data_IF_509941034376
#
_entry.id   IF_509941034376
#
_cell.length_a   1.000
_cell.length_b   1.000
_cell.length_c   1.000
_cell.angle_alpha   90.00
_cell.angle_beta   90.00
_cell.angle_gamma   90.00
#
_symmetry.space_group_name_H-M   'P 1'
#
loop_
_entity.id
_entity.type
_entity.pdbx_description
1 polymer ?
#
# COMPACT_ATOMS: atom_id res chain seq x y z
N UNK A 1 23.34 -6.60 -13.57
CA UNK A 1 23.36 -7.90 -12.30
C UNK A 1 21.90 -7.33 -11.56
N UNK A 2 21.73 -6.83 -10.29
CA UNK A 2 20.96 -6.45 -9.58
C UNK A 2 19.59 -7.10 -9.92
N UNK A 3 19.65 -6.08 -11.08
CA UNK A 3 18.06 -6.09 -11.84
C UNK A 3 17.35 -7.58 -12.17
N UNK A 4 18.54 -8.74 -12.30
CA UNK A 4 17.96 -9.76 -12.98
C UNK A 4 17.88 -10.92 -11.51
N UNK A 5 18.84 -10.27 -10.73
CA UNK A 5 18.93 -11.07 -9.65
C UNK A 5 17.58 -10.44 -8.75
N UNK A 6 17.02 -9.65 -8.37
CA UNK A 6 15.38 -9.17 -8.06
C UNK A 6 14.77 -9.61 -8.71
N UNK A 7 14.52 -9.59 -10.21
CA UNK A 7 13.46 -9.88 -11.28
C UNK A 7 13.20 -11.33 -10.71
N UNK A 8 14.78 -12.05 -10.48
CA UNK A 8 14.50 -13.95 -10.87
C UNK A 8 13.91 -14.34 -8.94
N UNK A 9 14.42 -13.69 -7.94
CA UNK A 9 13.53 -13.87 -6.42
C UNK A 9 12.63 -13.61 -6.32
N UNK A 10 11.75 -12.36 -6.99
CA UNK A 10 10.04 -11.87 -7.14
C UNK A 10 9.26 -12.97 -6.79
N UNK A 11 8.29 -13.56 -5.87
CA UNK A 11 7.79 -14.44 -5.74
C UNK A 11 8.26 -16.19 -6.02
N UNK A 12 9.04 -16.31 -5.79
CA UNK A 12 9.64 -17.62 -5.91
C UNK A 12 9.67 -18.23 -4.07
N UNK A 13 8.40 -19.16 -3.78
CA UNK A 13 8.34 -19.44 -2.75
C UNK A 13 8.88 -20.94 -2.74
N UNK A 14 9.90 -21.07 -1.65
CA UNK A 14 10.65 -22.31 -1.69
C UNK A 14 9.72 -23.55 -0.61
N UNK A 15 8.71 -23.01 -0.05
CA UNK A 15 7.78 -23.90 0.98
C UNK A 15 7.03 -24.91 -0.23
N UNK A 16 7.05 -26.02 0.53
CA UNK A 16 5.82 -26.98 0.24
C UNK A 16 5.14 -26.97 0.90
N UNK A 17 4.30 -25.75 1.26
CA UNK A 17 2.91 -25.90 1.95
C UNK A 17 2.19 -25.09 0.76
N UNK A 18 1.18 -25.43 0.70
CA UNK A 18 0.41 -24.77 -0.27
C UNK A 18 -1.01 -23.44 -0.12
N UNK A 19 -0.73 -23.70 1.41
CA UNK A 19 -1.99 -23.26 1.77
C UNK A 19 -1.30 -21.48 3.52
N UNK A 20 -1.81 -20.53 2.36
CA UNK A 20 -1.43 -19.39 3.70
C UNK A 20 -2.27 -19.13 4.74
N UNK A 21 -2.48 -18.58 5.70
CA UNK A 21 -2.63 -18.04 6.73
C UNK A 21 -3.64 -17.36 6.78
N UNK A 22 -3.76 -16.27 6.20
CA UNK A 22 -5.09 -15.33 5.79
C UNK A 22 -5.87 -16.46 5.00
N UNK A 23 -7.08 -16.58 5.31
CA UNK A 23 -8.45 -17.85 4.51
C UNK A 23 -9.03 -16.65 3.36
N UNK A 24 -9.90 -17.44 2.86
CA UNK A 24 -10.87 -16.36 1.56
C UNK A 24 -11.95 -15.84 2.83
N UNK A 25 -12.02 -16.49 4.03
CA UNK A 25 -13.16 -15.78 5.22
C UNK A 25 -12.50 -14.54 5.48
N UNK A 26 -11.43 -14.57 6.20
CA UNK A 26 -10.39 -13.58 6.42
C UNK A 26 -10.57 -12.39 5.38
N UNK A 27 -10.76 -13.18 4.01
CA UNK A 27 -10.00 -11.35 3.28
C UNK A 27 -11.47 -10.99 3.25
N UNK A 28 -12.71 -11.67 3.09
CA UNK A 28 -13.93 -11.17 3.55
C UNK A 28 -14.27 -10.37 4.50
N UNK A 29 -14.01 -10.36 6.05
CA UNK A 29 -13.81 -9.33 7.11
C UNK A 29 -12.64 -8.07 6.86
N UNK A 30 -11.63 -8.22 5.92
CA UNK A 30 -10.34 -7.63 5.90
C UNK A 30 -11.00 -6.47 5.01
N UNK A 31 -11.97 -7.21 3.91
CA UNK A 31 -12.80 -5.85 3.00
C UNK A 31 -13.70 -5.19 3.57
N UNK A 32 -14.22 -5.83 4.69
CA UNK A 32 -15.48 -5.12 5.36
C UNK A 32 -14.77 -3.72 6.48
N UNK A 33 -13.25 -4.07 6.70
CA UNK A 33 -13.18 -3.50 7.82
C UNK A 33 -11.92 -1.94 6.88
N UNK A 34 -11.39 -2.03 5.82
CA UNK A 34 -10.73 -1.44 5.32
C UNK A 34 -11.15 -0.21 4.42
N UNK A 35 -10.90 1.29 4.37
CA UNK A 35 -11.33 1.75 3.95
C UNK A 35 -10.26 2.61 2.90
N UNK A 36 -10.65 3.24 2.29
CA UNK A 36 -9.24 4.03 1.34
C UNK A 36 -8.48 4.67 1.68
N UNK A 37 -7.29 4.43 1.38
CA UNK A 37 -6.48 5.21 2.16
C UNK A 37 -5.42 4.79 2.81
N UNK A 38 -6.14 3.63 3.10
CA UNK A 38 -5.23 1.93 4.75
C UNK A 38 -4.41 2.07 3.93
N UNK A 39 -2.87 1.86 5.00
CA UNK A 39 -1.77 1.68 4.42
C UNK A 39 -1.85 0.04 4.28
N UNK A 40 -1.46 -0.99 3.80
CA UNK A 40 -1.23 -1.81 3.82
C UNK A 40 0.11 -2.59 4.11
N UNK A 41 0.11 -3.96 4.72
CA UNK A 41 1.34 -4.77 4.68
C UNK A 41 1.44 -6.35 4.96
N UNK A 42 2.65 -6.61 4.20
CA UNK A 42 2.33 -7.92 4.03
C UNK A 42 4.00 -9.09 4.33
N UNK A 43 3.66 -9.65 4.82
CA UNK A 43 4.65 -10.81 4.52
C UNK A 43 4.31 -12.39 4.12
N UNK A 44 5.13 -12.95 3.28
CA UNK A 44 5.36 -14.31 3.17
C UNK A 44 6.27 -14.82 3.81
N UNK A 45 6.57 -16.14 4.46
CA UNK A 45 7.50 -17.11 4.71
C UNK A 45 7.85 -17.42 3.70
N UNK A 46 9.26 -18.09 3.47
CA UNK A 46 9.66 -19.02 2.98
C UNK A 46 10.27 -18.23 1.24
N UNK A 47 9.89 -16.47 1.31
CA UNK A 47 10.17 -16.24 0.26
C UNK A 47 11.28 -15.99 0.27
N UNK A 48 12.22 -15.82 -1.17
CA UNK A 48 13.48 -15.89 -1.47
C UNK A 48 13.90 -14.12 -0.73
N UNK A 49 12.87 -13.28 -1.31
CA UNK A 49 12.53 -11.34 -1.17
C UNK A 49 13.04 -11.54 0.41
N UNK A 50 12.96 -12.41 1.52
CA UNK A 50 13.11 -12.10 3.04
C UNK A 50 14.35 -12.12 3.32
N UNK A 51 14.89 -12.53 2.59
CA UNK A 51 16.75 -12.73 2.56
C UNK A 51 17.72 -11.68 2.39
N UNK A 52 16.81 -10.42 1.11
CA UNK A 52 17.45 -9.51 1.01
C UNK A 52 17.22 -8.01 1.33
N UNK A 53 15.84 -8.25 2.18
CA UNK A 53 14.91 -7.11 3.14
C UNK A 53 15.25 -7.27 4.19
N UNK A 54 15.76 -6.23 5.37
CA UNK A 54 15.98 -6.44 6.65
C UNK A 54 14.52 -6.38 7.37
N UNK A 55 14.17 -6.86 8.79
CA UNK A 55 13.14 -6.50 9.46
C UNK A 55 11.95 -7.78 8.84
N UNK A 56 10.88 -8.20 9.36
CA UNK A 56 9.49 -8.73 9.42
C UNK A 56 8.62 -8.33 8.75
N UNK A 57 8.19 -7.02 8.06
CA UNK A 57 7.55 -6.52 6.87
C UNK A 57 8.49 -6.53 5.90
N UNK A 58 7.72 -7.10 4.59
CA UNK A 58 8.87 -6.91 3.13
C UNK A 58 8.24 -6.70 2.30
N UNK A 59 6.77 -6.22 2.05
CA UNK A 59 6.07 -5.60 1.40
C UNK A 59 5.01 -4.46 2.06
N UNK A 60 4.23 -3.02 1.16
CA UNK A 60 3.45 -2.49 1.21
C UNK A 60 2.52 -2.00 -0.01
N UNK A 61 1.47 -1.39 0.51
CA UNK A 61 0.48 -0.84 -0.81
C UNK A 61 -0.39 0.11 -0.43
N UNK A 62 -1.13 0.63 -0.87
CA UNK A 62 -2.63 1.39 -0.55
C UNK A 62 -4.00 0.83 -0.96
N UNK A 63 -4.71 0.49 -0.14
CA UNK A 63 -6.07 0.07 -0.25
C UNK A 63 -6.89 1.20 -1.20
N UNK A 64 -7.30 1.07 -1.85
CA UNK A 64 -8.03 1.76 -2.83
C UNK A 64 -9.98 1.82 -2.79
N UNK A 65 -10.18 0.02 -2.46
CA UNK A 65 -11.35 -0.21 -2.81
C UNK A 65 -11.92 -0.30 -3.97
N UNK A 66 -13.15 -0.42 -4.15
CA UNK A 66 -13.64 -0.20 -5.58
C UNK A 66 -14.55 1.05 -5.71
N UNK A 67 -14.99 1.24 -7.00
CA UNK A 67 -15.69 3.03 -7.15
C UNK A 67 -16.82 2.73 -6.14
N UNK A 68 -17.41 2.24 -5.32
CA UNK A 68 -18.51 2.43 -4.74
C UNK A 68 -18.25 3.11 -3.98
N UNK A 69 -16.75 2.17 -3.18
CA UNK A 69 -16.45 2.76 -1.72
C UNK A 69 -15.82 4.01 -1.79
N UNK A 70 -15.30 4.69 -2.73
CA UNK A 70 -14.56 5.70 -3.48
C UNK A 70 -15.56 6.37 -2.97
N UNK A 71 -16.50 6.56 -3.94
CA UNK A 71 -17.88 7.69 -3.82
C UNK A 71 -18.58 7.69 -2.16
N UNK A 72 -18.87 6.63 -1.57
CA UNK A 72 -19.09 6.11 -0.48
C UNK A 72 -18.36 7.48 0.89
N UNK A 73 -17.41 6.85 0.61
CA UNK A 73 -16.11 7.55 1.60
C UNK A 73 -15.51 8.75 1.65
N UNK A 74 -15.72 8.95 0.32
CA UNK A 74 -15.48 10.46 -0.05
C UNK A 74 -16.49 11.50 -0.53
N UNK A 75 -17.96 10.88 -0.44
CA UNK A 75 -18.76 11.64 -1.01
C UNK A 75 -18.93 13.33 -0.27
N UNK A 76 -18.52 13.55 0.80
CA UNK A 76 -18.49 14.71 1.56
C UNK A 76 -17.31 15.91 0.69
N UNK A 77 -16.31 15.60 -0.12
CA UNK A 77 -14.89 16.01 -1.14
C UNK A 77 -15.81 16.91 -2.40
N UNK A 78 -15.46 17.97 -1.89
CA UNK A 78 -15.53 19.11 -3.48
C UNK A 78 -14.66 18.22 -4.34
N UNK A 79 -15.28 18.43 -5.45
CA UNK A 79 -14.21 17.89 -6.99
C UNK A 79 -14.23 18.62 -8.05
N UNK A 80 -14.65 20.04 -8.16
CA UNK A 80 -14.64 20.90 -8.86
C UNK A 80 -15.91 20.67 -9.27
N UNK A 81 -16.57 20.01 -10.72
CA UNK A 81 -17.46 20.07 -11.46
C UNK A 81 -17.72 18.64 -11.26
N UNK A 82 -16.85 17.61 -11.12
CA UNK A 82 -17.90 16.45 -10.70
C UNK A 82 -18.61 16.26 -9.45
N UNK A 83 -19.40 15.29 -9.46
CA UNK A 83 -20.45 14.92 -8.51
C UNK A 83 -19.77 13.72 -7.40
N UNK A 84 -18.89 12.94 -7.96
CA UNK A 84 -18.47 11.69 -7.21
C UNK A 84 -17.09 11.89 -7.97
N UNK A 85 -15.81 10.79 -6.78
CA UNK A 85 -14.93 10.50 -6.83
C UNK A 85 -14.86 9.37 -8.19
N UNK A 86 -15.60 8.71 -8.62
CA UNK A 86 -15.31 7.77 -9.82
C UNK A 86 -15.53 8.81 -10.83
N UNK A 87 -16.61 10.13 -10.70
CA UNK A 87 -16.50 10.61 -11.74
C UNK A 87 -15.08 11.16 -12.25
N UNK A 88 -14.49 12.02 -11.13
CA UNK A 88 -13.50 12.54 -11.17
C UNK A 88 -12.18 11.91 -11.60
N UNK A 89 -12.14 10.32 -10.92
CA UNK A 89 -11.05 9.29 -11.43
C UNK A 89 -11.50 9.02 -13.08
N UNK A 90 -12.82 9.20 -13.43
CA UNK A 90 -12.68 8.73 -14.87
C UNK A 90 -12.36 9.96 -15.90
N UNK A 91 -12.21 11.11 -15.39
CA UNK A 91 -11.96 11.83 -16.31
C UNK A 91 -10.34 12.36 -16.53
N UNK A 92 -9.69 11.87 -14.72
CA UNK A 92 -8.15 12.77 -15.23
C UNK A 92 -7.40 11.20 -14.50
N UNK A 93 -7.79 10.35 -14.36
CA UNK A 93 -6.99 9.38 -14.54
C UNK A 93 -7.83 8.21 -14.81
N UNK A 94 -7.90 7.95 -16.12
CA UNK A 94 -9.03 7.14 -17.08
C UNK A 94 -8.44 5.73 -16.89
N UNK A 95 -7.05 5.62 -17.06
CA UNK A 95 -6.34 4.43 -16.91
C UNK A 95 -6.87 3.47 -15.42
N UNK A 96 -6.79 4.43 -14.91
CA UNK A 96 -6.99 3.95 -13.16
C UNK A 96 -8.63 3.65 -13.08
N UNK A 97 -9.74 4.32 -13.81
CA UNK A 97 -10.88 4.10 -13.69
C UNK A 97 -11.22 2.63 -14.51
N UNK A 98 -10.69 2.71 -15.39
CA UNK A 98 -10.64 1.25 -16.69
C UNK A 98 -10.68 0.07 -15.36
N UNK A 99 -9.10 0.65 -14.26
CA UNK A 99 -8.74 -1.10 -14.08
C UNK A 99 -10.12 -0.89 -12.90
N UNK A 100 -10.51 -0.35 -12.21
CA UNK A 100 -11.37 -0.39 -11.34
C UNK A 100 -12.70 -0.46 -11.86
N UNK A 101 -13.29 -0.97 -13.01
CA UNK A 101 -14.61 -0.88 -13.31
C UNK A 101 -14.10 -2.27 -14.32
N UNK A 102 -12.86 -3.25 -14.43
CA UNK A 102 -12.99 -4.49 -14.85
C UNK A 102 -13.76 -5.51 -14.30
N UNK A 103 -13.75 -5.62 -12.71
CA UNK A 103 -14.43 -6.56 -11.93
C UNK A 103 -15.66 -6.03 -11.31
N UNK A 104 -16.97 -6.33 -11.59
CA UNK A 104 -17.91 -5.73 -10.76
C UNK A 104 -17.86 -5.58 -9.08
N UNK A 105 -17.19 -6.43 -8.74
CA UNK A 105 -17.03 -6.89 -7.30
C UNK A 105 -15.91 -6.69 -6.82
N UNK A 106 -14.49 -6.22 -7.59
CA UNK A 106 -13.39 -6.63 -6.99
C UNK A 106 -12.88 -5.09 -6.11
N UNK A 107 -12.13 -5.66 -5.31
CA UNK A 107 -12.09 -4.36 -4.46
C UNK A 107 -10.31 -4.37 -4.88
N UNK A 108 -9.52 -3.09 -5.13
CA UNK A 108 -8.53 -2.94 -5.09
C UNK A 108 -7.38 -2.42 -4.54
N UNK A 109 -5.71 -2.30 -4.34
CA UNK A 109 -4.83 -2.05 -4.10
C UNK A 109 -3.64 -0.93 -5.42
N UNK A 110 -2.98 -0.02 -5.07
CA UNK A 110 -1.93 0.41 -5.37
C UNK A 110 -0.66 -0.15 -4.63
N UNK A 111 0.10 -1.01 -5.65
CA UNK A 111 1.31 -1.56 -5.32
C UNK A 111 2.74 -1.16 -6.19
N UNK A 112 3.64 -1.20 -5.59
CA UNK A 112 4.73 -1.70 -6.55
C UNK A 112 5.73 -2.44 -6.79
N UNK A 113 5.35 -3.75 -7.52
CA UNK A 113 5.77 -4.61 -7.66
C UNK A 113 6.74 -4.71 -8.86
N UNK A 114 7.60 -5.49 -8.99
CA UNK A 114 8.63 -5.12 -10.28
C UNK A 114 7.05 -6.06 -11.51
N UNK A 115 7.35 -5.21 -12.93
CA UNK A 115 8.14 -4.22 -13.09
C UNK A 115 8.12 -2.64 -12.92
N UNK A 116 7.01 -2.49 -11.55
CA UNK A 116 6.67 -0.81 -11.70
C UNK A 116 5.33 -0.93 -10.59
N UNK A 117 4.92 0.11 -10.81
CA UNK A 117 3.28 0.49 -10.10
C UNK A 117 2.43 -0.50 -10.65
N UNK A 118 1.27 -0.51 -9.97
CA UNK A 118 0.34 -1.29 -10.74
C UNK A 118 -0.99 -1.06 -9.39
N UNK A 119 -1.90 -1.27 -10.09
CA UNK A 119 -3.17 -1.60 -9.44
C UNK A 119 -3.64 -2.94 -9.62
N UNK A 120 -4.14 -3.83 -8.35
CA UNK A 120 -3.79 -5.36 -8.25
C UNK A 120 -5.00 -5.26 -7.18
N UNK A 121 -5.73 -6.50 -7.58
CA UNK A 121 -6.53 -7.12 -6.40
C UNK A 121 -6.57 -6.71 -4.82
N UNK A 122 -6.85 -6.72 -3.83
CA UNK A 122 -7.12 -6.92 -2.42
C UNK A 122 -6.30 -8.42 -2.51
N UNK A 123 -6.66 -9.37 -2.90
CA UNK A 123 -6.78 -11.01 -2.81
C UNK A 123 -5.17 -10.74 -3.13
N UNK A 124 -3.89 -9.79 -4.21
CA UNK A 124 -2.82 -10.16 -4.36
C UNK A 124 -2.25 -9.63 -3.12
N UNK A 125 -1.79 -9.40 -2.42
CA UNK A 125 -1.58 -8.62 -1.17
C UNK A 125 -2.48 -9.20 -0.21
N UNK A 126 -3.41 -9.80 0.35
CA UNK A 126 -3.94 -10.45 1.65
C UNK A 126 -3.93 -11.82 1.65
N UNK A 127 -4.07 -12.35 0.53
CA UNK A 127 -3.32 -13.80 0.59
C UNK A 127 -2.13 -14.12 0.71
N UNK A 128 -1.61 -13.88 1.87
CA UNK A 128 -0.23 -14.04 2.75
C UNK A 128 0.01 -15.02 3.96
N UNK A 129 0.62 -14.88 4.78
CA UNK A 129 1.19 -15.76 5.85
C UNK A 129 0.58 -14.21 6.87
N UNK A 130 1.37 -13.40 6.88
CA UNK A 130 0.70 -12.30 7.69
C UNK A 130 0.54 -11.22 6.67
N UNK A 131 -0.41 -10.24 7.01
CA UNK A 131 -0.88 -9.23 6.54
C UNK A 131 -1.35 -8.37 8.09
N UNK A 132 -1.30 -6.81 7.70
CA UNK A 132 -1.64 -5.89 8.58
C UNK A 132 -2.09 -4.57 7.81
N UNK A 133 -2.86 -4.09 8.56
CA UNK A 133 -3.89 -2.19 8.06
C UNK A 133 -3.62 -1.48 9.11
N UNK A 134 -2.50 -0.06 8.62
CA UNK A 134 -3.04 1.23 9.63
C UNK A 134 -3.98 1.99 8.76
N UNK A 135 -4.34 2.63 9.73
CA UNK A 135 -5.13 3.62 8.97
C UNK A 135 -4.64 5.04 9.54
N UNK A 136 -4.16 5.96 8.47
CA UNK A 136 -3.66 7.03 8.65
C UNK A 136 -4.80 8.37 9.23
N UNK A 137 -4.26 8.68 10.37
CA UNK A 137 -4.98 10.21 11.32
C UNK A 137 -5.14 11.06 10.33
N UNK A 138 -5.58 11.40 9.12
CA UNK A 138 -5.47 12.50 8.18
C UNK A 138 -6.93 12.84 7.86
N UNK A 139 -7.20 14.31 7.61
CA UNK A 139 -8.64 14.15 6.90
C UNK A 139 -8.74 13.79 5.82
N UNK A 140 -10.06 13.21 5.55
CA UNK A 140 -10.15 12.47 4.12
C UNK A 140 -9.90 13.29 2.67
N UNK A 141 -9.95 14.35 3.00
CA UNK A 141 -9.37 15.43 1.85
C UNK A 141 -7.78 14.99 1.63
N UNK A 142 -7.04 14.89 2.69
CA UNK A 142 -5.61 14.45 2.30
C UNK A 142 -5.26 12.67 2.07
N UNK A 143 -6.46 12.26 2.92
CA UNK A 143 -6.22 10.69 1.94
C UNK A 143 -6.57 10.87 0.91
N UNK A 144 -7.58 11.46 0.01
CA UNK A 144 -8.48 11.40 -0.97
C UNK A 144 -6.84 11.88 -1.98
N UNK A 145 -5.93 12.59 -1.66
CA UNK A 145 -5.35 13.33 -2.20
C UNK A 145 -3.70 12.28 -2.67
N UNK A 146 -4.18 11.69 -1.69
CA UNK A 146 -2.66 10.86 -1.22
C UNK A 146 -2.64 9.43 -2.24
N UNK A 147 -4.24 9.41 -2.33
CA UNK A 147 -4.75 8.40 -3.36
C UNK A 147 -4.52 9.04 -4.78
N UNK A 148 -4.73 9.99 -5.21
CA UNK A 148 -4.57 10.79 -6.60
C UNK A 148 -2.67 10.88 -7.04
N UNK A 149 -1.97 11.33 -5.52
CA UNK A 149 -0.41 11.16 -5.94
C UNK A 149 0.08 9.82 -6.20
N UNK A 150 -0.45 9.00 -5.48
CA UNK A 150 -0.70 7.16 -5.57
C UNK A 150 -0.83 7.07 -6.99
N UNK A 151 -2.35 7.42 -7.51
CA UNK A 151 -2.91 7.22 -9.13
C UNK A 151 -1.69 7.58 -9.89
N UNK A 152 -1.28 8.92 -9.92
CA UNK A 152 -0.27 9.69 -10.99
C UNK A 152 1.25 8.85 -10.81
N UNK A 153 1.15 8.13 -10.11
CA UNK A 153 2.34 7.20 -9.76
C UNK A 153 2.29 5.64 -10.84
N UNK A 154 1.08 5.66 -11.27
CA UNK A 154 0.91 4.35 -12.36
C UNK A 154 1.69 4.41 -13.09
N UNK A 155 2.14 3.12 -13.64
CA UNK A 155 3.01 2.20 -14.95
C UNK A 155 4.42 2.83 -14.48
N UNK A 156 4.87 3.93 -13.68
CA UNK A 156 6.30 4.29 -12.89
C UNK A 156 7.27 2.64 -12.76
N UNK A 157 8.53 2.69 -13.56
CA UNK A 157 9.16 1.60 -13.09
C UNK A 157 9.28 1.17 -11.54
N UNK A 158 9.84 -0.30 -11.34
CA UNK A 158 10.46 0.08 -10.50
C UNK A 158 11.64 0.08 -9.81
N UNK A 159 12.17 0.79 -8.37
CA UNK A 159 13.35 1.24 -8.64
C UNK A 159 14.13 0.01 -7.87
N UNK A 160 15.28 -0.12 -8.35
CA UNK A 160 16.14 -1.32 -8.19
C UNK A 160 17.08 -1.03 -7.62
N UNK A 161 17.55 0.44 -6.99
CA UNK A 161 18.16 0.86 -6.35
C UNK A 161 17.97 1.31 -4.92
N UNK A 162 16.59 1.70 -4.47
CA UNK A 162 15.94 1.49 -3.29
C UNK A 162 16.46 3.17 -2.45
N UNK A 163 16.49 3.97 -3.83
CA UNK A 163 16.93 5.43 -3.27
C UNK A 163 15.50 6.30 -3.42
N UNK A 164 15.06 6.96 -2.19
CA UNK A 164 13.90 7.74 -1.98
C UNK A 164 14.00 9.46 -2.86
N UNK A 165 15.52 9.47 -2.96
CA UNK A 165 15.50 10.67 -4.28
C UNK A 165 15.32 10.90 -5.23
N UNK A 166 14.85 9.58 -5.99
CA UNK A 166 14.82 9.36 -7.42
C UNK A 166 13.43 9.88 -7.90
N UNK A 167 12.93 10.62 -9.17
CA UNK A 167 11.21 10.78 -9.30
C UNK A 167 11.01 9.93 -10.32
N UNK A 168 11.79 8.94 -11.29
CA UNK A 168 10.91 7.92 -12.17
C UNK A 168 10.91 6.63 -11.98
N UNK A 169 11.20 6.08 -10.69
CA UNK A 169 11.05 5.05 -10.18
C UNK A 169 10.95 4.73 -8.83
N UNK A 170 10.18 3.36 -8.80
CA UNK A 170 9.67 3.80 -7.05
C UNK A 170 9.78 2.03 -6.47
N UNK A 171 9.93 1.98 -5.29
CA UNK A 171 9.73 1.14 -4.64
C UNK A 171 9.05 1.03 -3.40
N UNK A 172 8.07 -0.09 -3.04
CA UNK A 172 7.03 -0.50 -2.42
C UNK A 172 6.36 0.85 -1.67
N UNK A 173 7.84 0.83 -0.60
CA UNK A 173 7.45 1.80 1.04
C UNK A 173 7.90 3.11 0.56
N UNK A 174 8.21 3.89 -0.90
CA UNK A 174 8.66 5.42 -1.47
C UNK A 174 7.11 5.17 -1.91
N UNK A 175 6.16 4.62 -2.68
CA UNK A 175 4.79 4.89 -2.62
C UNK A 175 4.03 5.50 -1.96
N UNK A 176 4.46 4.65 -0.37
CA UNK A 176 3.48 5.40 0.69
C UNK A 176 4.05 6.46 0.89
N UNK A 177 5.32 6.79 1.48
CA UNK A 177 6.58 8.56 1.64
C UNK A 177 5.29 9.27 0.66
N UNK A 178 5.78 9.31 -0.89
CA UNK A 178 5.48 10.18 -1.65
C UNK A 178 3.86 10.56 -1.37
N UNK A 179 3.17 9.23 -1.68
CA UNK A 179 1.72 9.80 -1.41
C UNK A 179 1.15 10.28 -0.26
N UNK A 180 1.93 10.11 1.25
CA UNK A 180 1.55 10.89 1.95
C UNK A 180 2.60 11.97 2.68
N UNK A 181 3.06 12.19 1.90
CA UNK A 181 4.28 13.33 2.13
C UNK A 181 3.64 14.76 2.24
N UNK A 182 3.81 14.90 3.72
CA UNK A 182 3.32 16.91 3.61
C UNK A 182 3.75 17.75 3.10
N UNK A 183 2.51 18.68 2.20
CA UNK A 183 2.36 19.58 1.51
C UNK A 183 2.18 20.70 2.12
N UNK A 184 2.03 21.39 1.13
CA UNK A 184 1.51 23.45 1.15
C UNK A 184 -0.13 22.89 1.30
N UNK A 185 -0.46 22.09 0.56
CA UNK A 185 -1.88 21.76 0.27
C UNK A 185 -2.34 20.27 1.42
N UNK A 186 -1.59 19.69 1.85
CA UNK A 186 -2.12 18.48 2.63
C UNK A 186 -1.32 18.35 4.03
N UNK A 187 -2.22 17.88 5.03
CA UNK A 187 -1.24 17.29 5.87
C UNK A 187 -0.87 16.32 5.94
N UNK A 188 0.34 15.31 5.90
CA UNK A 188 0.92 14.38 5.78
C UNK A 188 0.83 13.29 7.02
N UNK A 189 2.05 12.74 6.51
CA UNK A 189 2.64 11.55 7.60
C UNK A 189 4.24 11.85 7.63
N UNK A 190 4.79 12.04 9.19
CA UNK A 190 5.88 11.99 9.07
C UNK A 190 6.59 10.67 9.28
N UNK A 191 7.64 10.72 8.56
CA UNK A 191 8.43 9.32 8.48
C UNK A 191 9.87 9.56 8.44
N UNK A 192 10.72 8.35 9.48
CA UNK A 192 11.84 8.32 10.28
C UNK A 192 12.67 7.22 8.87
N UNK A 193 13.41 8.42 8.21
CA UNK A 193 14.07 7.45 7.37
C UNK A 193 15.40 7.25 7.45
N UNK A 194 16.02 6.24 7.10
CA UNK A 194 16.81 5.46 7.06
C UNK A 194 18.33 5.66 6.12
N UNK A 195 19.46 6.07 6.08
CA UNK A 195 20.17 6.19 5.40
C UNK A 195 21.24 4.81 5.84
N UNK A 196 21.25 4.39 4.52
CA UNK A 196 22.10 2.87 3.97
C UNK A 196 23.01 3.09 2.60
N UNK A 197 23.80 2.92 2.78
CA UNK A 197 24.83 3.12 1.77
C UNK A 197 25.26 4.05 0.97
N UNK A 198 24.76 5.35 2.03
CA UNK A 198 24.86 6.22 0.79
C UNK A 198 23.31 6.77 0.46
N UNK A 199 22.38 5.76 0.44
CA UNK A 199 21.07 5.85 0.19
C UNK A 199 19.89 6.26 1.15
N UNK A 200 19.08 7.26 0.63
CA UNK A 200 18.03 7.76 2.13
C UNK A 200 16.60 6.33 1.86
N UNK A 201 16.34 5.46 2.45
CA UNK A 201 15.01 4.90 2.29
C UNK A 201 13.79 4.96 3.44
N UNK A 202 12.96 4.95 3.30
CA UNK A 202 11.66 4.17 3.95
C UNK A 202 11.54 2.57 4.13
N UNK A 203 11.62 2.25 4.97
CA UNK A 203 11.38 0.04 4.92
C UNK A 203 9.74 0.10 4.83
N UNK A 204 9.09 -0.92 4.93
CA UNK A 204 7.55 -1.49 5.55
C UNK A 204 8.16 -1.21 7.31
N UNK A 205 9.09 -1.60 7.80
CA UNK A 205 9.28 -1.57 8.72
C UNK A 205 9.06 -0.60 9.94
N UNK A 206 9.44 0.36 8.89
CA UNK A 206 9.63 1.44 9.74
C UNK A 206 8.36 2.35 9.75
N UNK A 207 7.22 2.27 9.05
CA UNK A 207 6.23 3.02 9.36
C UNK A 207 5.44 1.85 10.74
N UNK A 208 5.80 0.55 10.78
CA UNK A 208 5.52 -0.05 11.68
C UNK A 208 5.89 0.16 13.33
N UNK A 209 7.33 0.57 13.13
CA UNK A 209 7.84 1.54 14.26
C UNK A 209 7.41 2.43 15.05
N UNK A 210 7.02 3.33 13.52
CA UNK A 210 6.73 4.43 13.99
C UNK A 210 5.48 3.91 14.87
N UNK A 211 4.31 3.42 14.25
CA UNK A 211 2.95 2.87 14.66
C UNK A 211 3.31 2.38 15.87
N UNK A 212 3.87 1.96 16.02
CA UNK A 212 4.55 1.30 17.67
C UNK A 212 5.01 2.52 18.98
N UNK A 213 5.81 3.16 18.62
CA UNK A 213 6.51 4.44 18.97
C UNK A 213 5.72 5.21 19.45
N UNK A 214 4.15 5.34 18.52
CA UNK A 214 3.39 6.33 18.63
C UNK A 214 2.17 6.40 19.21
N UNK A 215 2.00 4.61 19.74
CA UNK A 215 0.54 3.46 20.14
C UNK A 215 -0.13 4.56 21.29
N UNK A 216 0.40 4.89 22.27
CA UNK A 216 0.05 5.34 23.22
C UNK A 216 -0.04 6.77 23.04
N UNK A 217 0.51 7.35 22.08
CA UNK A 217 0.33 9.16 21.97
C UNK A 217 -0.80 9.53 21.58
N UNK A 218 -1.28 10.66 22.12
CA UNK A 218 -2.45 11.33 21.74
C UNK A 218 -1.81 11.91 20.41
N UNK A 219 -0.48 12.25 19.90
CA UNK A 219 -0.46 12.43 18.73
C UNK A 219 0.50 11.68 17.57
N UNK A 220 -0.30 10.08 18.05
CA UNK A 220 -0.23 9.25 17.29
C UNK A 220 -0.67 9.72 15.67
N UNK A 221 -0.15 9.45 14.55
CA UNK A 221 -0.80 9.25 13.24
C UNK A 221 -1.47 8.25 12.63
N UNK A 222 -1.39 7.08 13.15
CA UNK A 222 -2.18 5.87 12.69
C UNK A 222 -2.68 5.20 13.73
N UNK A 223 -4.20 5.02 13.66
CA UNK A 223 -4.87 3.71 14.14
C UNK A 223 -4.85 2.46 13.28
N UNK A 224 -4.67 1.46 14.27
CA UNK A 224 -5.06 -0.17 13.98
C UNK A 224 -5.85 0.05 13.31
N UNK A 225 -6.30 -1.29 12.49
CA UNK A 225 -7.32 -1.44 12.05
C UNK A 225 -7.12 -3.01 11.79
N UNK A 226 -6.60 -3.80 11.42
CA UNK A 226 -6.23 -5.41 11.51
C UNK A 226 -4.97 -5.92 11.32
N UNK A 227 -4.82 -7.24 12.18
CA UNK A 227 -3.54 -7.86 11.97
C UNK A 227 -3.92 -9.34 11.87
N UNK A 228 -3.47 -10.24 10.84
CA UNK A 228 -3.64 -11.59 10.78
C UNK A 228 -2.17 -11.96 10.60
N UNK A 229 -1.78 -13.21 11.56
CA UNK A 229 -0.58 -14.15 11.85
C UNK A 229 -1.07 -15.79 12.12
N UNK A 230 0.00 -16.05 12.00
CA UNK A 230 -0.15 -17.82 11.96
C UNK A 230 -0.45 -18.41 13.38
N UNK A 231 -0.79 -17.57 14.31
CA UNK A 231 -1.37 -18.27 15.83
C UNK A 231 -3.10 -18.34 15.92
N UNK A 232 -3.64 -17.47 14.89
CA UNK A 232 -5.00 -17.68 14.92
C UNK A 232 -5.89 -18.92 14.13
N UNK A 233 -5.04 -20.04 13.67
CA UNK A 233 -5.31 -21.09 13.49
C UNK A 233 -5.85 -22.13 14.74
N UNK A 234 -5.22 -21.69 15.84
CA UNK A 234 -4.88 -23.01 16.89
C UNK A 234 -5.80 -23.18 17.74
#
# INVERSE_FOLDING_TARGET
FQKWVAISITGVDYSSRKEKYVSNEDINIIKEELLPGDILLKRNNYQLTNMGLPGFWTHTGIYIGCLEKLDKYFNDIPLGDCLCVSEYVKVIYPKVYDRLCNESDGEYIIEVIAPGVVINSLDAIAKVDYFSALRPKLPKEDKLKALFTAFESLGKAYDYNFDIMTDNVLFCSELIYKSYLCSRNKKGLTFDLEAKAGRLLLSPNNIIKKFDAEFYSENSEFDFVIFYDEDRKS
#
